data_IF_433852083366
#
_entry.id   IF_433852083366
#
_cell.length_a   1.000
_cell.length_b   1.000
_cell.length_c   1.000
_cell.angle_alpha   90.00
_cell.angle_beta   90.00
_cell.angle_gamma   90.00
#
_symmetry.space_group_name_H-M   'P 1'
#
loop_
_entity.id
_entity.type
_entity.pdbx_description
1 polymer ?
#
# COMPACT_ATOMS: atom_id res chain seq x y z
N UNK A 1 -12.48 -1.11 1.71
CA UNK A 1 -10.88 -1.86 1.45
C UNK A 1 -10.84 -1.44 0.35
N UNK A 2 -10.15 -1.62 -0.22
CA UNK A 2 -9.68 -1.49 -1.61
C UNK A 2 -8.66 -2.70 -1.87
N UNK A 3 -8.92 -3.92 -2.86
CA UNK A 3 -8.57 -5.41 -3.00
C UNK A 3 -8.21 -5.00 -4.26
N UNK A 4 -6.30 -5.23 -3.66
CA UNK A 4 -5.39 -5.20 -5.12
C UNK A 4 -5.81 -6.47 -6.88
N UNK A 5 -5.35 -5.65 -8.08
CA UNK A 5 -5.80 -6.60 -9.12
C UNK A 5 -5.23 -8.17 -9.10
N UNK A 6 -4.34 -8.41 -8.87
CA UNK A 6 -3.60 -9.72 -8.28
C UNK A 6 -4.26 -10.71 -7.91
N UNK A 7 -5.36 -10.46 -8.03
CA UNK A 7 -6.65 -11.79 -7.38
C UNK A 7 -6.19 -13.18 -9.20
N UNK A 8 -6.43 -14.46 -8.49
CA UNK A 8 -6.53 -15.43 -9.81
C UNK A 8 -7.79 -15.72 -10.10
N UNK A 9 -8.36 -15.64 -11.23
CA UNK A 9 -7.83 -14.91 -12.04
C UNK A 9 -7.78 -13.32 -12.00
N UNK A 10 -6.52 -12.64 -12.85
CA UNK A 10 -6.22 -11.30 -12.35
C UNK A 10 -7.70 -10.65 -12.73
N UNK A 11 -7.97 -8.99 -11.65
CA UNK A 11 -8.81 -8.36 -11.88
C UNK A 11 -8.48 -7.57 -13.05
N UNK A 12 -8.58 -7.52 -14.66
CA UNK A 12 -8.58 -7.35 -15.55
C UNK A 12 -9.54 -6.61 -16.61
N UNK A 13 -10.63 -7.12 -15.82
CA UNK A 13 -11.73 -7.38 -17.13
C UNK A 13 -13.35 -7.01 -15.98
N UNK A 14 -14.39 -6.33 -16.14
CA UNK A 14 -15.45 -6.17 -15.47
C UNK A 14 -15.82 -6.98 -14.66
N UNK A 15 -16.32 -8.34 -15.50
CA UNK A 15 -16.87 -9.62 -14.43
C UNK A 15 -15.68 -9.91 -13.55
N UNK A 16 -14.31 -9.94 -13.61
CA UNK A 16 -13.97 -10.62 -12.36
C UNK A 16 -14.03 -8.69 -11.67
N UNK A 17 -14.11 -7.75 -11.72
CA UNK A 17 -14.01 -6.92 -10.98
C UNK A 17 -15.52 -6.61 -10.11
N UNK A 18 -16.72 -7.05 -10.71
CA UNK A 18 -18.10 -7.31 -10.25
C UNK A 18 -18.02 -8.45 -9.16
N UNK A 19 -17.32 -9.82 -9.86
CA UNK A 19 -17.04 -11.08 -8.85
C UNK A 19 -16.81 -10.30 -7.28
N UNK A 20 -15.35 -9.37 -7.64
CA UNK A 20 -15.06 -9.49 -5.61
C UNK A 20 -15.97 -8.02 -5.51
N UNK A 21 -16.60 -7.11 -5.96
CA UNK A 21 -17.04 -6.34 -5.70
C UNK A 21 -18.92 -6.98 -4.67
N UNK A 22 -19.06 -8.58 -5.74
CA UNK A 22 -20.58 -8.85 -5.15
C UNK A 22 -20.23 -9.53 -4.19
N UNK A 23 -18.52 -10.30 -3.96
CA UNK A 23 -18.20 -11.44 -2.47
C UNK A 23 -18.27 -10.21 -1.27
N UNK A 24 -17.71 -8.91 -1.64
CA UNK A 24 -18.03 -8.26 -0.24
C UNK A 24 -19.01 -7.63 -0.05
N UNK A 25 -20.05 -7.77 -0.66
CA UNK A 25 -21.22 -7.16 -0.69
C UNK A 25 -22.05 -8.08 0.51
N UNK A 26 -21.79 -9.41 -0.30
CA UNK A 26 -22.30 -10.48 -0.18
C UNK A 26 -22.03 -10.65 1.87
N UNK A 27 -20.76 -10.71 1.99
CA UNK A 27 -20.13 -10.09 3.46
C UNK A 27 -21.00 -9.40 4.72
N UNK A 28 -21.22 -8.23 3.71
CA UNK A 28 -21.86 -6.68 4.69
C UNK A 28 -20.65 -6.79 5.87
N UNK A 29 -19.14 -6.78 5.87
CA UNK A 29 -18.48 -6.25 7.17
C UNK A 29 -17.80 -5.17 6.77
N UNK A 30 -17.97 -4.32 5.50
CA UNK A 30 -16.82 -3.42 4.70
C UNK A 30 -17.62 -3.33 3.57
N UNK A 31 -17.39 -2.26 3.21
CA UNK A 31 -17.38 -1.69 1.27
C UNK A 31 -15.94 -2.40 0.96
N UNK A 32 -15.74 -2.93 0.05
CA UNK A 32 -15.19 -3.59 -0.61
C UNK A 32 -14.93 -2.67 -2.13
N UNK A 33 -13.73 -2.64 -2.36
CA UNK A 33 -13.87 -1.65 -3.92
C UNK A 33 -12.89 -2.60 -4.56
N UNK A 34 -13.03 -3.28 -5.88
CA UNK A 34 -11.93 -3.92 -6.59
C UNK A 34 -11.27 -2.87 -7.07
N UNK A 35 -9.77 -2.84 -7.16
CA UNK A 35 -8.82 -2.26 -7.85
C UNK A 35 -8.62 -2.92 -9.07
N UNK A 36 -9.05 -2.58 -10.53
CA UNK A 36 -8.43 -3.15 -11.85
C UNK A 36 -7.06 -3.31 -12.04
N UNK A 37 -6.32 -3.79 -13.15
CA UNK A 37 -5.28 -4.10 -13.41
C UNK A 37 -5.13 -2.37 -14.44
N UNK A 38 -4.22 -2.16 -14.44
CA UNK A 38 -3.30 -1.29 -15.40
C UNK A 38 -3.08 -2.12 -16.64
N UNK A 39 -2.48 -3.66 -16.60
CA UNK A 39 -2.08 -3.96 -17.82
C UNK A 39 -3.18 -5.35 -17.89
N UNK A 40 -3.60 -5.77 -19.17
CA UNK A 40 -3.84 -7.63 -18.87
C UNK A 40 -3.39 -8.29 -18.42
N UNK A 41 -3.58 -9.13 -17.65
CA UNK A 41 -2.94 -9.94 -17.11
C UNK A 41 -1.67 -9.57 -16.02
N UNK A 42 -1.45 -8.50 -15.84
CA UNK A 42 -0.39 -7.90 -14.99
C UNK A 42 0.86 -8.16 -15.71
N UNK A 43 1.02 -7.69 -17.64
CA UNK A 43 2.34 -8.18 -18.41
C UNK A 43 2.59 -7.08 -18.45
N UNK A 44 1.87 -5.54 -18.18
CA UNK A 44 3.33 -4.84 -18.79
C UNK A 44 3.16 -4.12 -20.25
N UNK A 45 2.08 -5.01 -20.94
CA UNK A 45 2.72 -4.56 -22.18
C UNK A 45 1.02 -4.36 -23.22
N UNK A 46 0.05 -4.53 -22.53
CA UNK A 46 -1.60 -3.76 -23.00
C UNK A 46 -2.24 -3.58 -22.33
N UNK A 47 -2.87 -2.15 -22.15
CA UNK A 47 -3.29 -1.43 -21.39
C UNK A 47 -5.36 -2.37 -21.19
N UNK A 48 -5.56 -2.50 -19.79
CA UNK A 48 -7.33 -3.04 -19.74
C UNK A 48 -8.31 -1.80 -20.21
N UNK A 49 -9.45 -2.48 -20.43
CA UNK A 49 -10.51 -1.91 -20.53
C UNK A 49 -10.78 -0.98 -19.48
N UNK A 50 -10.57 0.07 -18.95
CA UNK A 50 -10.56 1.06 -17.64
C UNK A 50 -11.81 1.60 -17.89
N UNK A 51 -12.24 2.55 -19.13
CA UNK A 51 -13.84 3.04 -18.94
C UNK A 51 -15.04 1.41 -18.87
N UNK A 52 -14.47 0.53 -19.44
CA UNK A 52 -15.78 -0.54 -19.07
C UNK A 52 -15.60 -0.94 -17.60
N UNK A 53 -14.74 -1.31 -16.57
CA UNK A 53 -14.49 -1.43 -15.63
C UNK A 53 -14.96 -0.15 -14.91
N UNK A 54 -14.90 1.02 -14.85
CA UNK A 54 -15.34 2.06 -14.34
C UNK A 54 -16.94 2.50 -14.11
N UNK A 55 -17.40 1.81 -15.82
CA UNK A 55 -18.53 2.07 -15.64
C UNK A 55 -19.66 0.79 -15.07
N UNK A 56 -18.56 -0.70 -15.02
CA UNK A 56 -19.44 -1.71 -14.19
C UNK A 56 -20.14 -1.17 -12.84
N UNK A 57 -20.86 -2.91 -12.19
CA UNK A 57 -21.72 -1.94 -11.08
C UNK A 57 -20.71 -1.80 -9.99
N UNK A 58 -19.64 -2.55 -10.06
CA UNK A 58 -18.61 -2.43 -9.13
C UNK A 58 -17.78 -0.85 -9.24
N UNK A 59 -18.20 -0.34 -10.30
CA UNK A 59 -17.46 1.40 -10.45
C UNK A 59 -16.14 1.17 -10.42
N UNK A 60 -15.26 0.75 -10.84
CA UNK A 60 -13.78 0.36 -10.33
C UNK A 60 -13.29 2.11 -10.65
N UNK A 61 -12.36 2.77 -9.58
CA UNK A 61 -11.85 4.15 -9.08
C UNK A 61 -10.57 4.12 -9.57
N UNK A 62 -9.68 2.70 -8.91
CA UNK A 62 -8.07 2.77 -8.75
C UNK A 62 -8.04 1.54 -10.07
N UNK A 63 -6.57 2.14 -10.58
CA UNK A 63 -6.23 1.02 -11.09
C UNK A 63 -4.88 0.58 -10.60
N UNK A 64 -4.11 -0.80 -10.88
CA UNK A 64 -2.91 -1.09 -10.20
C UNK A 64 -2.56 -2.15 -10.89
N UNK A 65 -0.97 -2.19 -11.57
CA UNK A 65 -0.17 -4.00 -11.15
C UNK A 65 0.14 -4.00 -10.25
N UNK A 66 -0.09 -3.94 -8.76
CA UNK A 66 0.20 -3.81 -7.20
C UNK A 66 0.88 -5.50 -7.61
N UNK A 67 1.91 -5.58 -7.10
CA UNK A 67 2.72 -6.96 -7.06
C UNK A 67 3.84 -6.76 -8.00
N UNK A 68 3.71 -6.02 -9.10
CA UNK A 68 4.60 -5.45 -10.37
C UNK A 68 4.61 -4.32 -10.87
N UNK A 69 5.31 -3.61 -11.44
CA UNK A 69 5.25 -2.45 -11.97
C UNK A 69 5.23 -2.50 -13.28
N UNK A 70 4.26 -0.90 -13.53
CA UNK A 70 4.77 -0.81 -15.52
C UNK A 70 5.16 -0.28 -15.32
N UNK A 71 6.54 -0.82 -15.83
CA UNK A 71 8.24 -0.32 -15.85
C UNK A 71 8.43 0.18 -17.58
N UNK A 72 7.51 -0.13 -18.69
CA UNK A 72 7.32 0.98 -20.17
C UNK A 72 7.02 2.10 -20.08
N UNK A 73 7.80 3.15 -19.83
CA UNK A 73 7.17 4.68 -19.30
C UNK A 73 6.25 5.28 -20.85
N UNK A 74 6.25 4.02 -21.81
CA UNK A 74 5.18 3.97 -23.08
C UNK A 74 3.59 3.42 -22.65
N UNK A 75 3.98 2.58 -22.12
CA UNK A 75 2.53 2.52 -21.40
C UNK A 75 2.05 2.96 -20.44
N UNK A 76 3.00 3.25 -19.25
CA UNK A 76 2.43 4.06 -18.53
C UNK A 76 1.64 5.26 -18.91
N UNK A 77 2.78 6.23 -19.97
CA UNK A 77 1.86 7.28 -20.25
C UNK A 77 0.92 6.90 -21.18
N UNK A 78 0.18 6.27 -21.93
CA UNK A 78 -1.00 6.08 -22.50
C UNK A 78 -1.79 5.68 -20.92
N UNK A 79 -1.54 5.18 -20.27
CA UNK A 79 -2.41 4.49 -18.72
C UNK A 79 -2.30 6.16 -18.39
N UNK A 80 -1.89 7.11 -18.09
CA UNK A 80 -2.38 8.47 -17.53
C UNK A 80 -2.80 8.86 -18.39
N UNK A 81 -2.98 9.03 -19.71
CA UNK A 81 -3.54 9.94 -20.76
C UNK A 81 -5.19 9.08 -20.83
N UNK A 82 -5.12 8.13 -20.66
CA UNK A 82 -6.72 7.15 -20.95
C UNK A 82 -7.08 7.54 -19.28
N UNK A 83 -6.99 7.59 -18.39
CA UNK A 83 -7.24 7.35 -17.13
C UNK A 83 -7.75 8.86 -16.54
N UNK A 84 -7.31 10.01 -17.06
CA UNK A 84 -7.65 11.51 -16.99
C UNK A 84 -8.82 12.14 -17.47
N UNK A 85 -9.70 10.87 -18.45
CA UNK A 85 -10.96 11.41 -19.04
C UNK A 85 -11.80 10.36 -18.56
N UNK A 86 -11.40 10.05 -17.59
CA UNK A 86 -12.27 8.77 -16.26
C UNK A 86 -12.23 9.70 -14.73
N UNK A 87 -11.42 10.41 -14.35
CA UNK A 87 -10.85 10.44 -13.61
C UNK A 87 -10.88 9.69 -12.10
N UNK A 88 -10.56 8.40 -13.00
CA UNK A 88 -9.61 7.29 -11.94
C UNK A 88 -8.46 7.37 -11.76
N UNK A 89 -8.10 6.92 -10.73
CA UNK A 89 -6.52 6.69 -10.11
C UNK A 89 -5.79 5.99 -10.33
N UNK A 90 -4.82 5.97 -10.80
CA UNK A 90 -3.60 5.08 -11.22
C UNK A 90 -2.83 5.04 -10.03
N UNK A 91 -1.86 3.62 -9.36
CA UNK A 91 -1.89 3.65 -8.16
C UNK A 91 -0.44 2.59 -8.83
N UNK A 92 0.54 3.09 -8.37
CA UNK A 92 1.95 2.05 -8.95
C UNK A 92 2.74 1.70 -7.68
N UNK A 93 2.89 0.46 -7.98
CA UNK A 93 3.71 -0.31 -6.95
C UNK A 93 5.10 0.02 -7.71
N UNK A 94 6.14 1.01 -6.86
CA UNK A 94 7.05 1.22 -7.88
C UNK A 94 8.43 0.64 -7.48
N UNK A 95 8.85 -0.30 -8.92
CA UNK A 95 9.88 -0.99 -8.98
C UNK A 95 10.60 -0.86 -10.00
N UNK A 96 11.55 -0.48 -10.21
CA UNK A 96 12.30 -1.00 -11.47
C UNK A 96 12.86 -2.00 -11.44
N UNK A 97 12.62 -3.05 -12.30
CA UNK A 97 12.55 -4.45 -12.11
C UNK A 97 13.53 -5.24 -12.29
N UNK A 98 14.41 -4.26 -13.39
CA UNK A 98 15.93 -4.75 -13.67
C UNK A 98 17.02 -4.64 -12.74
N UNK A 99 16.73 -3.46 -11.28
CA UNK A 99 17.60 -3.21 -10.49
C UNK A 99 17.14 -4.48 -9.58
N UNK A 100 15.97 -5.18 -9.58
CA UNK A 100 15.51 -5.84 -8.06
C UNK A 100 15.62 -7.50 -8.81
N UNK A 101 16.38 -7.60 -9.70
CA UNK A 101 17.22 -9.48 -9.66
C UNK A 101 17.63 -9.57 -8.92
N UNK A 102 16.48 -10.89 -8.30
CA UNK A 102 17.76 -11.83 -7.14
C UNK A 102 17.60 -11.02 -5.90
N UNK A 103 16.79 -9.67 -5.36
CA UNK A 103 17.08 -8.48 -4.63
C UNK A 103 15.47 -10.01 -3.47
N UNK A 104 15.71 -9.65 -2.47
CA UNK A 104 15.19 -10.02 -1.12
C UNK A 104 15.19 -9.36 -0.07
N UNK A 105 16.56 -8.37 0.27
CA UNK A 105 16.51 -7.60 1.15
C UNK A 105 17.02 -6.09 1.16
N UNK A 106 16.85 -4.92 2.04
CA UNK A 106 17.78 -3.77 1.63
C UNK A 106 19.24 -4.03 1.03
N UNK A 107 19.08 -3.02 -0.39
CA UNK A 107 20.54 -3.34 0.13
C UNK A 107 21.61 -2.20 0.61
N UNK A 108 22.29 -2.82 2.18
CA UNK A 108 22.64 -2.15 3.22
C UNK A 108 23.26 -2.84 3.75
N UNK A 109 23.87 -2.63 5.01
CA UNK A 109 25.13 -3.66 5.82
C UNK A 109 24.27 -4.61 6.34
N UNK A 110 22.88 -4.68 6.87
CA UNK A 110 22.32 -5.96 7.27
C UNK A 110 22.73 -7.08 6.02
N UNK A 111 22.19 -6.75 4.96
CA UNK A 111 21.41 -7.52 3.80
C UNK A 111 22.92 -8.48 3.53
N UNK A 112 24.36 -7.68 3.51
CA UNK A 112 25.63 -7.59 2.95
C UNK A 112 26.06 -8.87 4.59
N UNK A 113 26.22 -8.69 5.46
CA UNK A 113 26.75 -9.43 6.67
C UNK A 113 25.51 -10.95 6.51
N UNK A 114 24.52 -10.76 5.91
CA UNK A 114 23.45 -12.20 6.02
C UNK A 114 23.81 -12.88 4.98
N UNK A 115 24.50 -12.62 3.81
CA UNK A 115 24.70 -12.69 2.65
C UNK A 115 23.68 -12.77 1.87
N UNK A 116 22.61 -11.74 1.64
CA UNK A 116 20.94 -11.50 1.30
C UNK A 116 21.35 -10.79 0.15
N UNK A 117 20.72 -11.08 -1.19
CA UNK A 117 20.45 -10.28 -2.40
C UNK A 117 20.05 -8.76 -1.93
N UNK A 118 20.57 -7.42 -2.51
CA UNK A 118 20.52 -6.23 -1.91
C UNK A 118 19.33 -5.83 -3.00
N UNK A 119 18.55 -4.92 -2.28
CA UNK A 119 17.29 -4.59 -3.05
C UNK A 119 17.87 -2.83 -3.11
N UNK A 120 18.09 -2.54 -3.90
CA UNK A 120 18.62 -0.66 -4.15
C UNK A 120 17.43 0.43 -3.76
N UNK A 121 17.37 1.10 -3.11
CA UNK A 121 16.53 2.52 -2.71
C UNK A 121 15.85 2.94 -3.97
N UNK A 122 17.45 3.00 -4.94
CA UNK A 122 16.67 3.72 -6.31
C UNK A 122 16.27 2.61 -7.60
N UNK A 123 15.56 1.85 -6.79
CA UNK A 123 14.87 0.69 -7.58
C UNK A 123 13.80 1.67 -7.48
N UNK A 124 12.96 2.04 -6.25
CA UNK A 124 11.53 2.90 -6.29
C UNK A 124 11.76 3.94 -6.63
N UNK A 125 12.64 4.74 -6.15
CA UNK A 125 12.80 6.40 -6.61
C UNK A 125 13.09 6.52 -7.84
N UNK A 126 13.55 5.88 -9.03
CA UNK A 126 13.68 6.08 -10.37
C UNK A 126 12.33 5.82 -10.17
N UNK A 127 11.24 5.05 -10.28
CA UNK A 127 10.12 4.74 -11.18
C UNK A 127 9.62 6.04 -10.50
N UNK A 128 9.06 6.47 -9.22
CA UNK A 128 8.44 7.50 -8.65
C UNK A 128 9.47 8.75 -9.28
N UNK A 129 10.25 9.04 -9.46
CA UNK A 129 10.70 10.43 -10.30
C UNK A 129 10.13 10.41 -11.90
N UNK A 130 10.21 9.12 -12.61
CA UNK A 130 9.65 8.89 -13.76
C UNK A 130 8.20 9.25 -13.80
N UNK A 131 7.43 8.71 -13.10
CA UNK A 131 5.62 8.96 -12.78
C UNK A 131 5.58 10.51 -12.55
N UNK A 132 6.33 11.11 -11.96
CA UNK A 132 5.68 12.43 -11.14
C UNK A 132 5.59 12.77 -12.70
N UNK A 133 7.08 13.05 -13.26
CA UNK A 133 7.04 14.01 -14.47
C UNK A 133 6.59 13.72 -15.58
N UNK A 134 6.23 12.10 -15.61
CA UNK A 134 4.90 11.74 -16.84
C UNK A 134 3.27 12.73 -16.03
N UNK A 135 3.15 12.59 -14.46
CA UNK A 135 1.86 13.03 -14.05
C UNK A 135 1.79 15.16 -14.45
N UNK A 136 3.24 15.51 -14.33
CA UNK A 136 3.10 16.78 -14.90
C UNK A 136 2.70 16.83 -15.86
N UNK A 137 3.45 16.12 -17.11
CA UNK A 137 3.26 16.39 -18.47
C UNK A 137 2.09 16.02 -18.78
N UNK A 138 1.17 15.11 -18.54
CA UNK A 138 -0.06 14.65 -19.00
C UNK A 138 -1.05 14.68 -18.01
N UNK A 139 -1.38 15.22 -16.97
CA UNK A 139 -2.02 15.60 -16.08
C UNK A 139 -3.04 14.43 -15.26
N UNK A 140 -2.96 13.50 -15.06
CA UNK A 140 -3.02 12.25 -14.35
C UNK A 140 -2.94 12.16 -13.35
N UNK A 141 -3.92 11.57 -12.46
CA UNK A 141 -4.02 11.39 -11.29
C UNK A 141 -3.28 10.09 -10.85
N UNK A 142 -2.41 10.32 -10.09
CA UNK A 142 -1.27 9.16 -9.69
C UNK A 142 -1.04 9.18 -8.67
N UNK A 143 -1.29 7.64 -7.59
CA UNK A 143 -0.79 7.11 -6.61
C UNK A 143 0.26 6.73 -6.26
N UNK A 144 1.73 6.35 -5.50
CA UNK A 144 2.69 6.24 -5.19
C UNK A 144 2.05 5.07 -3.77
N UNK A 145 2.18 3.44 -4.17
CA UNK A 145 2.18 2.33 -3.15
C UNK A 145 3.12 2.26 -2.39
N UNK A 146 2.50 2.52 -0.63
CA UNK A 146 3.64 1.89 -0.30
C UNK A 146 5.16 2.56 0.03
N UNK A 147 5.34 4.02 -0.06
CA UNK A 147 6.54 4.53 0.03
C UNK A 147 7.42 3.60 0.79
N UNK A 148 8.18 3.76 0.69
CA UNK A 148 9.49 2.84 1.75
C UNK A 148 11.12 3.98 1.97
N UNK A 149 11.44 4.69 1.16
CA UNK A 149 12.33 5.71 1.09
C UNK A 149 12.61 7.23 1.66
N UNK A 150 13.37 7.22 1.90
CA UNK A 150 13.76 8.66 2.44
C UNK A 150 13.68 9.55 1.00
N UNK A 151 14.59 9.16 0.20
CA UNK A 151 14.53 9.54 -1.33
C UNK A 151 13.47 9.43 -1.78
N UNK A 152 12.59 8.70 -1.55
CA UNK A 152 11.12 8.83 -2.10
C UNK A 152 10.18 9.80 -1.80
N UNK A 153 10.36 9.72 -0.53
CA UNK A 153 9.64 10.93 0.44
C UNK A 153 10.24 13.11 -0.07
N UNK A 154 11.89 12.85 -0.73
CA UNK A 154 12.35 13.82 -1.26
C UNK A 154 11.48 14.18 -2.63
N UNK A 155 11.26 13.22 -3.10
CA UNK A 155 10.84 13.10 -4.90
C UNK A 155 9.20 13.68 -4.73
N UNK A 156 8.60 12.91 -3.61
CA UNK A 156 7.04 13.34 -3.30
C UNK A 156 7.08 14.95 -2.78
N UNK A 157 7.92 15.24 -1.74
CA UNK A 157 8.04 16.95 -1.59
C UNK A 157 8.16 17.64 -3.18
N UNK A 158 9.09 17.81 -3.62
CA UNK A 158 9.48 17.88 -5.13
C UNK A 158 8.06 17.99 -5.83
N UNK A 159 7.47 16.85 -5.68
CA UNK A 159 6.34 16.99 -6.87
C UNK A 159 5.36 17.66 -6.04
N UNK A 160 5.10 17.78 -4.82
CA UNK A 160 3.64 18.47 -4.38
C UNK A 160 4.32 20.23 -4.24
N UNK A 161 5.43 20.45 -4.35
CA UNK A 161 5.61 21.76 -4.45
C UNK A 161 5.76 21.85 -5.52
N UNK A 162 5.39 21.39 -6.99
CA UNK A 162 5.43 21.64 -7.86
C UNK A 162 3.61 21.36 -8.82
N UNK A 163 2.70 21.34 -7.51
CA UNK A 163 1.81 21.13 -7.73
C UNK A 163 1.14 20.16 -8.95
N UNK A 164 2.29 18.82 -8.60
CA UNK A 164 2.08 17.53 -9.55
C UNK A 164 0.68 16.53 -8.90
N UNK A 165 -0.18 16.30 -9.73
CA UNK A 165 -1.44 15.29 -8.77
C UNK A 165 -0.68 13.88 -8.63
N UNK A 166 -0.05 13.91 -7.45
CA UNK A 166 0.55 12.61 -7.30
C UNK A 166 0.43 13.14 -5.61
N UNK A 167 -0.36 11.96 -5.16
CA UNK A 167 -0.10 11.19 -3.60
C UNK A 167 0.22 9.87 -3.23
N UNK A 168 0.51 9.63 -2.02
CA UNK A 168 1.35 8.50 -1.62
C UNK A 168 0.27 8.20 -0.22
N UNK A 169 0.82 6.73 -0.51
CA UNK A 169 0.66 6.15 0.89
C UNK A 169 1.88 5.32 1.34
N UNK A 170 2.07 4.83 3.08
CA UNK A 170 3.15 4.60 3.62
C UNK A 170 2.10 3.05 4.65
N UNK A 171 3.24 2.38 4.69
CA UNK A 171 2.49 1.57 5.49
C UNK A 171 2.68 0.95 6.75
N UNK A 172 2.20 0.31 7.68
CA UNK A 172 2.56 0.49 8.92
C UNK A 172 3.67 -0.21 9.96
N UNK A 173 4.03 -1.26 8.41
CA UNK A 173 5.31 -1.99 9.14
C UNK A 173 6.70 -1.36 8.45
N UNK A 174 6.55 -0.36 7.03
CA UNK A 174 7.76 0.56 7.17
C UNK A 174 7.53 1.81 7.98
N UNK A 175 6.80 1.96 8.99
CA UNK A 175 6.66 3.14 9.81
C UNK A 175 6.87 2.96 11.51
N UNK A 176 7.29 1.21 11.20
CA UNK A 176 7.58 0.45 12.86
C UNK A 176 9.41 -0.34 12.50
N UNK A 177 9.33 -1.14 11.50
CA UNK A 177 10.05 -2.34 11.57
C UNK A 177 11.04 -1.97 10.76
N UNK A 178 12.41 -2.38 10.54
CA UNK A 178 13.44 -2.22 9.89
C UNK A 178 14.31 -3.36 9.69
N UNK A 179 15.29 -3.06 8.68
CA UNK A 179 15.69 -4.59 8.21
C UNK A 179 16.73 -5.24 9.02
N UNK A 180 16.69 -4.62 10.20
CA UNK A 180 17.53 -5.36 11.78
C UNK A 180 16.77 -6.87 11.85
N UNK A 181 15.56 -6.82 11.46
CA UNK A 181 14.50 -8.24 11.89
C UNK A 181 14.83 -9.36 10.81
N UNK A 182 15.91 -8.95 9.69
CA UNK A 182 16.00 -10.24 8.72
C UNK A 182 17.14 -10.62 9.53
N UNK A 183 17.64 -10.37 10.69
CA UNK A 183 18.89 -11.31 11.38
C UNK A 183 18.74 -12.66 11.48
N UNK A 184 16.99 -12.93 12.14
CA UNK A 184 16.52 -14.17 12.65
C UNK A 184 16.18 -14.90 10.81
N UNK A 185 16.37 -14.63 10.00
CA UNK A 185 15.74 -14.86 8.49
C UNK A 185 14.55 -15.84 8.93
N UNK A 186 14.01 -15.09 8.97
CA UNK A 186 12.37 -15.62 9.37
C UNK A 186 11.73 -15.06 8.38
N UNK A 187 11.12 -15.69 7.62
CA UNK A 187 10.37 -15.18 6.31
C UNK A 187 9.44 -14.70 6.54
N UNK A 188 8.92 -14.59 7.23
CA UNK A 188 7.74 -13.44 7.64
C UNK A 188 8.18 -11.81 7.67
N UNK A 189 9.28 -11.86 7.90
CA UNK A 189 9.93 -10.48 7.52
C UNK A 189 10.09 -9.89 5.97
N UNK A 190 9.93 -11.24 5.15
CA UNK A 190 10.24 -10.47 3.89
C UNK A 190 8.78 -9.92 3.18
N UNK A 191 9.12 -8.72 2.64
CA UNK A 191 8.18 -8.12 2.34
C UNK A 191 8.43 -7.02 1.12
N UNK A 192 7.60 -6.45 0.33
CA UNK A 192 8.38 -5.98 -1.13
C UNK A 192 7.43 -4.84 -0.68
N UNK A 193 7.56 -3.75 -1.02
CA UNK A 193 9.21 -3.24 -0.48
C UNK A 193 9.30 -3.95 0.50
N UNK A 194 11.36 -4.00 0.40
CA UNK A 194 11.99 -4.68 1.90
C UNK A 194 11.54 -3.72 2.65
N UNK A 195 12.32 -3.98 4.21
CA UNK A 195 11.97 -3.57 5.53
C UNK A 195 13.06 -2.29 5.19
N UNK A 196 13.43 -1.23 5.52
CA UNK A 196 14.28 0.05 5.08
C UNK A 196 15.57 0.11 6.49
N UNK A 197 16.39 0.85 6.22
CA UNK A 197 17.44 1.15 7.41
C UNK A 197 16.03 2.43 8.48
N UNK A 198 16.49 2.65 9.62
CA UNK A 198 16.06 3.62 10.73
C UNK A 198 15.82 5.03 9.92
N UNK A 199 16.55 5.42 8.73
CA UNK A 199 16.43 6.55 8.57
C UNK A 199 14.62 6.89 7.87
N UNK A 200 14.89 5.49 6.89
CA UNK A 200 14.14 5.73 6.35
C UNK A 200 12.37 5.85 6.95
N UNK A 201 12.16 4.83 7.90
CA UNK A 201 11.19 4.60 9.06
C UNK A 201 10.95 6.31 9.22
N UNK A 202 11.96 6.57 10.36
CA UNK A 202 11.95 8.35 10.47
C UNK A 202 11.89 9.61 9.24
N UNK A 203 12.05 9.37 8.20
CA UNK A 203 11.75 10.21 6.93
C UNK A 203 10.10 9.98 6.98
N UNK A 204 9.78 8.67 6.86
CA UNK A 204 8.80 8.19 6.30
C UNK A 204 7.35 8.87 7.66
N UNK A 205 7.55 8.81 8.86
CA UNK A 205 6.80 8.88 9.97
C UNK A 205 7.15 10.69 9.66
N UNK A 206 8.13 11.64 9.78
CA UNK A 206 7.77 13.19 9.28
C UNK A 206 7.09 13.15 8.18
N UNK A 207 7.27 12.27 6.86
CA UNK A 207 6.31 12.50 5.88
C UNK A 207 4.93 12.83 5.63
N UNK A 208 4.54 11.45 6.77
CA UNK A 208 3.15 11.79 7.26
C UNK A 208 2.33 12.56 8.32
N UNK A 209 3.17 13.11 8.78
CA UNK A 209 2.83 14.20 10.14
C UNK A 209 2.68 15.77 9.37
N UNK A 210 3.83 15.11 8.36
CA UNK A 210 3.77 17.05 7.65
C UNK A 210 2.84 17.15 6.21
N UNK A 211 2.30 15.85 5.75
CA UNK A 211 1.48 15.57 4.79
C UNK A 211 1.65 15.35 3.47
N UNK A 212 3.43 15.35 3.24
CA UNK A 212 4.28 14.85 1.97
C UNK A 212 3.60 13.24 2.05
N UNK A 213 3.47 12.77 3.11
CA UNK A 213 2.43 11.17 2.68
C UNK A 213 1.17 11.23 3.01
N UNK A 214 0.40 10.98 1.97
CA UNK A 214 -0.92 11.36 2.42
C UNK A 214 -1.55 10.48 3.17
N UNK A 215 -1.35 9.29 2.93
CA UNK A 215 -2.51 8.54 4.16
C UNK A 215 -1.55 7.11 4.22
N UNK A 216 -2.21 6.13 4.91
CA UNK A 216 -1.21 4.65 5.65
C UNK A 216 -2.35 3.43 4.72
N UNK A 217 -1.66 2.77 4.48
CA UNK A 217 -2.47 1.69 4.18
C UNK A 217 -1.59 0.48 4.46
N UNK A 218 -2.37 -0.77 4.34
CA UNK A 218 -1.92 -2.12 4.94
C UNK A 218 -0.90 -3.04 4.26
N UNK A 219 -1.15 -2.81 3.13
CA UNK A 219 -0.33 -3.75 1.94
C UNK A 219 -0.19 -5.27 2.99
N UNK A 220 -1.77 -5.61 3.14
CA UNK A 220 -2.35 -7.31 3.70
C UNK A 220 -1.83 -7.79 2.84
N UNK A 221 -1.23 -8.88 2.43
CA UNK A 221 -1.11 -9.60 2.34
C UNK A 221 -0.93 -11.05 3.31
N UNK A 222 -2.09 -11.70 3.33
CA UNK A 222 -2.04 -13.27 3.83
C UNK A 222 -1.19 -13.93 2.99
N UNK A 223 -0.23 -15.29 3.88
CA UNK A 223 0.66 -16.00 2.86
C UNK A 223 0.14 -17.19 4.15
N UNK A 224 0.23 -18.66 3.20
CA UNK A 224 0.30 -19.71 4.15
C UNK A 224 1.61 -19.99 4.56
N UNK A 225 1.76 -21.06 5.72
CA UNK A 225 2.90 -21.71 6.47
C UNK A 225 3.99 -21.97 5.77
N UNK A 226 3.30 -22.89 4.56
CA UNK A 226 4.49 -23.01 3.62
C UNK A 226 5.28 -22.05 2.37
N UNK A 227 4.37 -20.50 2.61
CA UNK A 227 5.08 -19.86 1.55
C UNK A 227 6.06 -18.79 2.64
N UNK A 228 6.11 -19.22 3.88
CA UNK A 228 6.81 -18.89 4.93
C UNK A 228 7.74 -19.45 5.77
N UNK A 229 7.48 -20.72 5.73
CA UNK A 229 8.45 -21.34 6.45
C UNK A 229 8.66 -22.51 5.84
N UNK A 230 10.01 -21.50 4.83
CA UNK A 230 11.19 -21.74 3.80
C UNK A 230 12.80 -21.06 4.09
N UNK A 231 13.06 -21.20 3.17
CA UNK A 231 14.51 -20.35 3.26
C UNK A 231 13.76 -19.08 3.04
N UNK A 232 14.86 -17.78 3.48
CA UNK A 232 13.90 -16.79 3.36
C UNK A 232 14.42 -16.36 2.07
N UNK A 233 14.97 -16.26 1.20
CA UNK A 233 15.02 -15.91 -0.37
C UNK A 233 14.10 -16.88 -1.40
N UNK A 234 13.14 -17.98 -0.78
CA UNK A 234 12.38 -17.88 -1.21
C UNK A 234 11.07 -18.00 -0.83
N UNK A 235 10.65 -17.52 0.74
CA UNK A 235 9.23 -17.33 1.25
C UNK A 235 8.39 -16.28 0.23
N UNK A 236 7.46 -16.28 0.12
CA UNK A 236 6.95 -15.05 -0.68
C UNK A 236 6.98 -13.49 0.38
N UNK A 237 6.99 -12.61 -0.40
CA UNK A 237 7.05 -11.39 0.12
C UNK A 237 5.48 -10.84 0.23
N UNK A 238 5.61 -10.45 1.86
CA UNK A 238 4.26 -10.05 2.15
C UNK A 238 3.65 -10.33 4.01
N UNK A 239 2.85 -9.60 4.40
CA UNK A 239 2.72 -9.93 6.15
C UNK A 239 1.25 -9.48 5.92
N UNK A 240 0.34 -10.01 7.59
CA UNK A 240 -0.42 -9.54 7.45
C UNK A 240 -1.01 -7.95 8.53
N UNK A 241 -1.46 -6.99 8.15
CA UNK A 241 -1.52 -5.69 8.09
C UNK A 241 -2.90 -4.93 8.70
N UNK A 242 -4.02 -5.84 8.18
CA UNK A 242 -5.68 -4.97 8.92
C UNK A 242 -5.80 -5.23 10.07
N UNK A 243 -5.62 -5.91 10.21
CA UNK A 243 -6.01 -6.00 12.20
C UNK A 243 -4.90 -5.39 13.38
N UNK A 244 -4.12 -4.96 12.90
CA UNK A 244 -2.72 -4.51 13.71
C UNK A 244 -2.94 -3.21 13.03
N UNK A 245 -2.74 -2.77 12.29
CA UNK A 245 -2.54 -1.14 11.45
C UNK A 245 -3.33 -0.03 12.51
N UNK A 246 -4.53 0.30 13.16
CA UNK A 246 -4.86 1.25 13.65
C UNK A 246 -4.25 1.05 14.95
N UNK A 247 -3.91 -0.23 15.75
CA UNK A 247 -3.46 -0.04 17.05
C UNK A 247 -2.04 0.64 17.02
N UNK A 248 -1.30 0.23 15.45
CA UNK A 248 0.12 0.55 15.33
C UNK A 248 0.18 2.14 15.01
N UNK A 249 -0.55 2.33 14.07
CA UNK A 249 -0.74 3.57 13.85
C UNK A 249 -0.95 4.81 15.50
N UNK A 250 -1.96 4.83 16.20
CA UNK A 250 -2.18 4.45 17.45
C UNK A 250 -0.91 4.67 18.06
N UNK A 251 -0.17 3.72 17.85
CA UNK A 251 1.16 3.73 19.21
C UNK A 251 1.98 4.48 18.54
N UNK A 252 2.45 4.71 17.50
CA UNK A 252 3.16 5.48 16.88
C UNK A 252 3.66 6.53 16.95
N UNK A 253 1.95 7.23 16.68
CA UNK A 253 1.93 8.95 16.60
C UNK A 253 0.80 9.58 17.78
N UNK A 254 0.12 8.63 18.50
CA UNK A 254 -0.58 9.40 19.58
C UNK A 254 0.29 8.44 20.96
N UNK A 255 0.40 7.82 21.42
CA UNK A 255 0.98 7.30 22.59
C UNK A 255 2.49 7.26 22.47
N UNK A 256 3.14 6.91 21.98
CA UNK A 256 4.19 7.27 21.80
C UNK A 256 5.12 8.72 20.93
N UNK A 257 4.16 9.53 20.47
CA UNK A 257 4.28 10.77 19.73
C UNK A 257 3.40 11.62 20.20
N UNK A 258 3.39 12.80 19.40
CA UNK A 258 3.11 14.05 19.81
C UNK A 258 1.23 14.23 19.02
N UNK A 259 0.91 13.33 18.43
CA UNK A 259 0.06 13.44 17.43
C UNK A 259 -1.21 13.00 17.95
N UNK A 260 -2.63 13.39 17.44
CA UNK A 260 -3.81 12.69 18.70
C UNK A 260 -4.63 12.30 17.34
N UNK A 261 -6.19 11.64 18.29
CA UNK A 261 -6.42 10.88 17.17
C UNK A 261 -7.46 11.67 15.89
N UNK A 262 -7.23 12.71 16.11
CA UNK A 262 -7.57 13.21 14.54
C UNK A 262 -6.52 13.04 13.84
N UNK A 263 -5.58 12.61 14.04
CA UNK A 263 -4.59 12.53 13.05
C UNK A 263 -4.37 11.29 12.37
N UNK A 264 -4.84 10.12 13.00
CA UNK A 264 -5.58 8.64 12.70
C UNK A 264 -6.36 9.00 12.02
N UNK A 265 -7.33 9.32 12.43
CA UNK A 265 -8.94 9.34 11.70
C UNK A 265 -8.62 10.23 10.32
N UNK A 266 -7.48 11.40 10.19
CA UNK A 266 -7.64 12.22 8.91
C UNK A 266 -6.57 11.00 7.90
N UNK A 267 -5.49 10.34 8.46
CA UNK A 267 -4.10 9.26 7.86
C UNK A 267 -5.16 8.25 7.24
N UNK A 268 -5.99 7.39 7.76
CA UNK A 268 -6.34 6.40 8.35
C UNK A 268 -8.04 6.66 7.25
N UNK A 269 -8.65 7.09 7.25
CA UNK A 269 -10.01 7.56 6.64
C UNK A 269 -10.64 8.48 5.84
N UNK A 270 -10.07 9.77 6.35
CA UNK A 270 -10.27 11.27 5.49
C UNK A 270 -9.51 10.81 4.30
N UNK A 271 -8.20 11.24 4.14
CA UNK A 271 -7.22 10.66 3.07
C UNK A 271 -7.46 10.42 2.19
N UNK A 272 -8.02 8.68 2.38
CA UNK A 272 -7.60 7.40 1.29
C UNK A 272 -9.52 7.84 0.73
N UNK A 273 -10.40 8.17 1.84
CA UNK A 273 -11.66 8.51 1.19
C UNK A 273 -11.31 9.80 -0.31
N UNK A 274 -10.83 10.80 0.54
CA UNK A 274 -10.70 11.97 -0.73
C UNK A 274 -9.96 11.75 -1.88
N UNK A 275 -8.66 11.08 -1.38
CA UNK A 275 -7.53 10.56 -3.04
C UNK A 275 -8.67 9.25 -4.04
N UNK A 276 -9.39 8.87 -2.91
CA UNK A 276 -9.67 7.73 -4.01
C UNK A 276 -11.68 8.53 -4.15
N UNK A 277 -11.70 9.41 -4.32
CA UNK A 277 -13.08 10.60 -4.37
C UNK A 277 -14.24 8.68 -3.84
N UNK A 278 -14.16 8.84 -2.66
CA UNK A 278 -15.05 7.64 -2.34
C UNK A 278 -15.99 8.10 -1.78
N UNK A 279 -17.50 8.24 -2.15
CA UNK A 279 -18.71 9.03 -1.79
C UNK A 279 -19.27 8.48 -0.36
N UNK A 280 -19.33 8.93 0.52
CA UNK A 280 -19.96 8.45 1.91
C UNK A 280 -19.24 8.00 2.79
N UNK A 281 -17.75 7.85 2.10
CA UNK A 281 -16.88 7.74 3.65
C UNK A 281 -15.67 8.95 3.79
N UNK A 282 -15.24 8.83 4.79
CA UNK A 282 -14.46 9.86 5.26
C UNK A 282 -15.04 11.05 5.68
N UNK A 283 -16.17 11.69 5.87
CA UNK A 283 -16.70 12.38 5.92
C UNK A 283 -16.86 12.70 7.85
N UNK A 284 -17.06 14.06 7.82
CA UNK A 284 -17.19 14.39 9.60
C UNK A 284 -18.64 13.51 10.20
N UNK A 285 -18.66 13.51 11.29
CA UNK A 285 -19.48 13.24 12.04
C UNK A 285 -20.40 14.43 12.36
N UNK A 286 -21.68 14.33 11.54
CA UNK A 286 -22.97 15.25 11.69
C UNK A 286 -24.20 14.80 11.28
N UNK A 287 -24.77 15.53 12.14
CA UNK A 287 -26.67 14.96 12.48
C UNK A 287 -27.12 14.71 10.73
N UNK A 288 -27.93 13.88 10.54
CA UNK A 288 -28.60 13.47 9.35
C UNK A 288 -27.63 12.92 7.66
N UNK A 289 -25.78 12.49 8.53
CA UNK A 289 -24.69 11.77 7.85
C UNK A 289 -25.61 10.08 8.26
N UNK A 290 -24.82 9.03 7.19
CA UNK A 290 -25.34 7.43 8.03
C UNK A 290 -24.84 7.24 8.81
N UNK A 291 -24.32 6.47 9.38
CA UNK A 291 -23.80 6.33 11.06
C UNK A 291 -22.40 5.04 10.66
N UNK A 292 -21.29 5.95 9.39
CA UNK A 292 -20.69 4.64 9.00
C UNK A 292 -19.25 4.61 10.24
N UNK A 293 -19.61 4.68 11.38
CA UNK A 293 -18.64 4.71 12.36
C UNK A 293 -18.35 3.54 13.10
N UNK A 294 -16.91 3.71 14.12
CA UNK A 294 -16.49 2.38 14.55
C UNK A 294 -16.14 2.72 15.98
N UNK A 295 -16.76 2.80 17.09
CA UNK A 295 -15.84 3.02 18.35
C UNK A 295 -14.14 2.01 18.96
N UNK A 296 -13.71 2.32 19.32
CA UNK A 296 -12.29 2.37 19.50
C UNK A 296 -12.03 2.61 21.26
N UNK A 297 -11.71 1.21 22.09
CA UNK A 297 -11.57 1.47 23.23
C UNK A 297 -9.76 1.60 23.69
N UNK A 298 -9.74 3.02 23.93
CA UNK A 298 -8.43 3.19 23.88
C UNK A 298 -7.34 2.89 24.71
N UNK A 299 -7.97 2.58 25.57
CA UNK A 299 -7.05 1.44 26.99
C UNK A 299 -6.92 0.22 26.65
N UNK A 300 -7.62 -0.15 25.59
CA UNK A 300 -7.43 -2.11 25.23
C UNK A 300 -6.08 -2.03 25.09
N UNK A 301 -5.46 -3.24 25.58
CA UNK A 301 -4.34 -3.81 25.01
C UNK A 301 -4.04 -5.50 24.55
N UNK A 302 -3.66 -5.61 23.94
CA UNK A 302 -3.72 -7.60 23.76
C UNK A 302 -2.20 -7.92 23.22
N UNK A 303 -1.78 -8.93 22.91
CA UNK A 303 -1.05 -9.52 22.38
C UNK A 303 -0.88 -10.45 20.94
N UNK A 304 -0.50 -9.60 19.95
CA UNK A 304 -0.68 -9.97 18.76
C UNK A 304 -0.37 -11.40 18.73
N UNK A 305 -1.35 -12.71 18.33
CA UNK A 305 -0.73 -13.60 18.02
C UNK A 305 -1.57 -14.03 16.54
N UNK A 306 -0.67 -14.74 15.08
CA UNK A 306 -1.62 -14.32 14.09
C UNK A 306 -2.53 -15.91 14.06
N UNK A 307 -2.54 -17.00 15.23
CA UNK A 307 -3.58 -17.41 15.20
C UNK A 307 -4.90 -17.39 15.81
N UNK A 308 -4.53 -16.39 16.35
CA UNK A 308 -6.09 -15.51 16.80
C UNK A 308 -6.97 -14.30 16.17
N UNK A 309 -5.99 -14.11 15.11
CA UNK A 309 -6.77 -13.37 14.24
C UNK A 309 -7.46 -13.89 12.94
N UNK A 310 -8.42 -13.42 12.42
CA UNK A 310 -9.41 -13.74 11.89
C UNK A 310 -8.89 -13.89 10.32
N UNK A 311 -7.94 -13.61 10.25
CA UNK A 311 -7.05 -14.10 8.88
C UNK A 311 -7.24 -15.42 8.43
N UNK A 312 -7.38 -16.25 7.48
CA UNK A 312 -7.05 -17.77 7.36
C UNK A 312 -5.21 -17.58 7.61
N UNK A 313 -4.30 -16.85 7.06
CA UNK A 313 -2.59 -17.27 7.19
C UNK A 313 -2.43 -16.47 8.55
N UNK A 314 -1.46 -16.64 9.11
CA UNK A 314 -0.97 -16.49 10.56
C UNK A 314 0.61 -15.30 10.58
N UNK A 315 0.88 -14.95 9.14
CA UNK A 315 2.35 -14.18 8.59
C UNK A 315 2.14 -12.94 9.06
N UNK A 316 2.27 -12.56 10.68
CA UNK A 316 2.33 -11.20 11.39
C UNK A 316 3.63 -11.14 11.61
N UNK A 317 4.12 -10.13 11.70
CA UNK A 317 5.33 -9.59 11.75
C UNK A 317 5.81 -9.24 13.35
N UNK A 318 4.24 -9.10 13.88
CA UNK A 318 4.15 -8.66 15.22
C UNK A 318 4.15 -9.61 16.32
N UNK A 319 4.10 -10.94 15.78
CA UNK A 319 3.58 -12.32 16.83
C UNK A 319 4.34 -11.88 18.36
N UNK A 320 3.38 -12.04 18.96
CA UNK A 320 3.69 -11.91 20.62
C UNK A 320 4.29 -10.57 21.20
N UNK A 321 3.92 -9.34 20.45
CA UNK A 321 3.75 -7.95 20.49
C UNK A 321 2.81 -7.82 21.03
N UNK A 322 2.65 -6.78 22.14
CA UNK A 322 2.28 -6.08 23.06
C UNK A 322 1.93 -4.93 21.96
N UNK A 323 0.37 -4.67 22.18
CA UNK A 323 -0.74 -4.02 20.91
C UNK A 323 -1.21 -3.36 21.85
N UNK A 324 -1.87 -1.70 21.71
CA UNK A 324 -2.04 -1.24 22.52
C UNK A 324 -3.09 -0.40 21.50
N UNK A 325 -4.61 -0.40 21.72
CA UNK A 325 -5.02 0.38 20.81
C UNK A 325 -6.32 1.38 21.76
#
# INVERSE_FOLDING_TARGET
VFTMANTAPVTDNPAIAEMVWYKGQNTNLCDVHPVGSISKGLEGKELTEFGMMADSDARVRMFSDDGKCVDDPRLMRRAIEYSKGMDVLLAQHCEEPRLTIGAVAHEGETAARLGLGGWPRVAEESIVARDAIMARAYGGRLHICHASTEGTVDLLRWAKAQDIPLTAEVTPHHLLLTDERLETYDGVNRVNPPLREQRDVEALRAALIDGTVDCVATDHAPHGSEDKCCEFDQARPGMLGIETSLALIAKIFVIDGDQDWRFVAKVMSERPAEITKLPGHGRPIAVGEPANLCAVDVNQSWVARGQDMASKANNTPYELSLIHI
#
